data_IF_666897764066
#
_entry.id   IF_666897764066
#
_cell.length_a   1.000
_cell.length_b   1.000
_cell.length_c   1.000
_cell.angle_alpha   90.00
_cell.angle_beta   90.00
_cell.angle_gamma   90.00
#
_symmetry.space_group_name_H-M   'P 1'
#
loop_
_entity.id
_entity.type
_entity.pdbx_description
1 polymer ?
#
# COMPACT_ATOMS: atom_id res chain seq x y z
N UNK A 1 24.92 -14.21 -7.98
CA UNK A 1 24.96 -12.51 -6.71
C UNK A 1 23.93 -13.02 -5.86
N UNK A 2 23.94 -13.51 -4.91
CA UNK A 2 22.15 -13.32 -3.92
C UNK A 2 22.03 -11.86 -3.94
N UNK A 3 20.95 -11.42 -4.48
CA UNK A 3 20.37 -10.42 -4.05
C UNK A 3 19.79 -10.74 -2.57
N UNK A 4 20.79 -9.90 -1.41
CA UNK A 4 20.19 -9.65 0.16
C UNK A 4 19.08 -8.89 -0.25
N UNK A 5 17.75 -9.84 -0.43
CA UNK A 5 16.17 -9.86 -0.54
C UNK A 5 15.47 -8.14 0.09
N UNK A 6 15.04 -8.17 -0.82
CA UNK A 6 13.90 -6.73 -1.01
C UNK A 6 12.49 -6.88 0.01
N UNK A 7 12.16 -5.93 0.65
CA UNK A 7 11.39 -6.31 1.21
C UNK A 7 10.50 -4.95 1.42
N UNK A 8 8.93 -4.99 1.63
CA UNK A 8 8.16 -3.75 1.31
C UNK A 8 7.00 -3.98 2.79
N UNK A 9 7.14 -3.08 3.07
CA UNK A 9 6.75 -2.61 4.61
C UNK A 9 5.51 -1.69 4.42
N UNK A 10 4.07 -1.53 5.05
CA UNK A 10 3.39 -0.71 5.01
C UNK A 10 3.61 0.25 6.52
N UNK A 11 3.17 1.45 6.49
CA UNK A 11 3.35 2.24 7.61
C UNK A 11 2.30 2.90 7.89
N UNK A 12 1.75 2.31 9.81
CA UNK A 12 0.89 2.62 10.08
C UNK A 12 1.32 3.50 11.10
N UNK A 13 0.26 4.76 11.85
CA UNK A 13 0.12 5.17 12.90
C UNK A 13 -0.18 4.72 14.00
N UNK A 14 0.11 4.42 15.30
CA UNK A 14 -0.12 3.26 16.29
C UNK A 14 -1.90 3.94 16.86
N UNK A 15 -2.54 4.53 16.20
CA UNK A 15 -4.01 5.20 17.03
C UNK A 15 -4.97 4.31 16.77
N UNK A 16 -5.53 4.21 18.47
CA UNK A 16 -6.77 3.47 19.14
C UNK A 16 -7.72 3.98 18.08
N UNK A 17 -9.21 2.88 18.06
CA UNK A 17 -10.20 3.36 17.19
C UNK A 17 -10.61 4.89 17.73
N UNK A 18 -10.31 4.86 18.64
CA UNK A 18 -10.94 6.31 19.58
C UNK A 18 -10.51 7.47 18.98
N UNK A 19 -8.76 7.35 19.21
CA UNK A 19 -7.92 8.24 19.03
C UNK A 19 -8.26 8.97 17.41
N UNK A 20 -8.43 7.61 16.42
CA UNK A 20 -8.78 7.82 14.88
C UNK A 20 -9.90 8.84 14.52
N UNK A 21 -10.95 8.51 15.63
CA UNK A 21 -12.26 9.78 15.62
C UNK A 21 -11.63 10.62 16.17
N UNK A 22 -11.36 11.11 16.68
CA UNK A 22 -10.88 12.45 17.40
C UNK A 22 -9.63 13.14 16.47
N UNK A 23 -9.08 12.40 15.79
CA UNK A 23 -8.32 13.00 15.04
C UNK A 23 -8.50 12.84 13.62
N UNK A 24 -10.25 12.12 13.45
CA UNK A 24 -10.31 12.28 11.75
C UNK A 24 -10.12 13.35 11.17
N UNK A 25 -10.47 14.36 11.06
CA UNK A 25 -9.69 16.24 10.57
C UNK A 25 -8.56 15.90 9.83
N UNK A 26 -7.45 15.57 11.19
CA UNK A 26 -6.03 15.38 10.64
C UNK A 26 -5.92 14.26 9.96
N UNK A 27 -6.16 13.19 10.24
CA UNK A 27 -5.89 11.66 9.40
C UNK A 27 -6.12 12.08 7.92
N UNK A 28 -7.14 12.43 7.92
CA UNK A 28 -7.70 12.94 6.04
C UNK A 28 -6.90 13.85 5.44
N UNK A 29 -5.50 14.19 6.17
CA UNK A 29 -5.06 14.87 5.25
C UNK A 29 -2.74 14.00 5.10
N UNK A 30 -3.30 13.17 6.14
CA UNK A 30 -1.91 12.32 6.10
C UNK A 30 -1.81 11.19 5.20
N UNK A 31 -1.18 11.17 4.16
CA UNK A 31 -0.97 10.23 3.53
C UNK A 31 -0.38 8.91 4.22
N UNK A 32 -0.83 7.68 4.10
CA UNK A 32 0.40 6.20 4.75
C UNK A 32 0.96 6.19 3.09
N UNK A 33 2.02 5.19 4.15
CA UNK A 33 3.31 5.10 2.97
C UNK A 33 3.25 3.24 3.13
N UNK A 34 3.78 2.92 1.64
CA UNK A 34 4.62 1.51 1.92
C UNK A 34 5.58 1.67 1.38
N UNK A 35 7.11 1.21 2.21
CA UNK A 35 7.97 1.49 2.40
C UNK A 35 8.87 0.09 1.46
N UNK A 36 9.34 0.25 0.17
CA UNK A 36 10.69 -0.72 0.21
C UNK A 36 12.20 -0.66 0.19
N UNK A 37 12.73 -1.44 0.90
CA UNK A 37 13.53 -1.83 1.58
C UNK A 37 14.18 -2.93 1.06
N UNK A 38 15.78 -2.27 0.92
CA UNK A 38 16.87 -3.45 0.39
C UNK A 38 17.58 -3.43 1.64
N UNK A 39 17.75 -5.28 2.05
CA UNK A 39 18.56 -5.61 3.12
C UNK A 39 20.24 -4.72 2.88
N UNK A 40 20.44 -4.53 1.99
CA UNK A 40 21.93 -4.07 1.40
C UNK A 40 21.93 -2.78 2.12
N UNK A 41 20.75 -1.93 1.96
CA UNK A 41 20.95 -0.28 2.27
C UNK A 41 19.56 -0.26 3.11
N UNK A 42 19.85 -0.82 4.72
CA UNK A 42 18.90 -0.30 5.41
C UNK A 42 18.93 1.09 5.68
N UNK A 43 19.87 2.23 5.37
CA UNK A 43 19.02 3.65 5.61
C UNK A 43 18.26 4.37 4.85
N UNK A 44 18.25 4.13 3.44
CA UNK A 44 17.21 4.26 2.50
C UNK A 44 16.49 3.94 1.80
N UNK A 45 15.42 3.88 1.86
CA UNK A 45 14.29 3.16 1.01
C UNK A 45 14.44 3.37 -0.07
N UNK A 46 14.26 2.42 -1.13
CA UNK A 46 14.55 2.51 -2.64
C UNK A 46 13.41 2.97 -3.08
N UNK A 47 12.42 2.69 -2.33
CA UNK A 47 11.33 2.89 -3.80
C UNK A 47 9.84 3.70 -1.63
N UNK A 48 9.03 4.48 -1.90
CA UNK A 48 8.06 5.18 -1.22
C UNK A 48 6.48 5.05 -2.35
N UNK A 49 5.87 4.53 -1.82
CA UNK A 49 4.56 4.43 -2.39
C UNK A 49 3.40 4.91 -1.52
N UNK A 50 2.58 6.17 -1.97
CA UNK A 50 1.91 6.77 -1.22
C UNK A 50 0.54 5.87 -1.40
N UNK A 51 -0.53 5.66 -0.07
CA UNK A 51 -1.66 5.99 -0.28
C UNK A 51 -2.69 6.54 0.62
N UNK A 52 -4.01 7.03 0.06
CA UNK A 52 -4.55 7.73 0.77
C UNK A 52 -4.97 7.60 2.61
N UNK A 53 -4.94 6.46 2.70
CA UNK A 53 -5.16 5.66 3.76
C UNK A 53 -4.17 4.71 4.18
N UNK A 54 -4.56 4.47 5.60
CA UNK A 54 -3.55 2.96 6.39
C UNK A 54 -3.59 1.77 5.79
N UNK A 55 -2.65 1.39 4.94
CA UNK A 55 -2.52 -0.10 4.33
C UNK A 55 -2.31 -1.21 5.20
N UNK A 56 -3.41 -2.26 5.67
CA UNK A 56 -3.33 -3.27 6.29
C UNK A 56 -2.39 -4.26 5.97
N UNK A 57 -3.05 -4.52 4.32
CA UNK A 57 -2.57 -5.78 3.62
C UNK A 57 -2.04 -5.24 1.80
N UNK A 58 -0.94 -5.81 1.22
CA UNK A 58 -0.96 -6.08 0.21
C UNK A 58 -0.57 -6.77 -0.50
N UNK A 59 -0.34 -6.89 -2.08
CA UNK A 59 0.08 -7.91 -2.26
C UNK A 59 1.25 -7.42 -3.97
N UNK A 60 2.19 -7.96 -4.51
CA UNK A 60 2.60 -7.41 -5.84
C UNK A 60 2.08 -9.14 -6.41
N UNK A 61 1.72 -8.44 -7.66
CA UNK A 61 1.21 -9.54 -9.16
C UNK A 61 2.82 -10.52 -9.55
N UNK A 62 2.21 -11.70 -9.16
CA UNK A 62 2.85 -12.63 -9.75
C UNK A 62 3.70 -13.22 -10.82
N UNK A 63 3.10 -12.25 -11.78
CA UNK A 63 3.33 -12.52 -13.30
C UNK A 63 2.98 -11.25 -13.32
N UNK A 64 2.60 -9.81 -12.72
CA UNK A 64 3.27 -8.58 -13.54
C UNK A 64 3.80 -8.19 -12.30
N UNK A 65 5.15 -8.20 -11.65
CA UNK A 65 5.56 -7.58 -10.13
C UNK A 65 5.77 -5.36 -10.48
N UNK A 66 5.52 -5.17 -11.30
CA UNK A 66 5.37 -3.65 -11.28
C UNK A 66 3.84 -3.45 -10.66
N UNK A 67 2.57 -4.42 -10.67
CA UNK A 67 1.20 -4.34 -10.18
C UNK A 67 1.72 -4.37 -8.89
N UNK A 68 0.87 -3.60 -8.26
CA UNK A 68 0.49 -4.04 -6.11
C UNK A 68 -1.02 -3.62 -6.73
N UNK A 69 -1.52 -4.47 -5.38
CA UNK A 69 -2.58 -4.50 -4.86
C UNK A 69 -2.76 -4.21 -3.34
N UNK A 70 -3.50 -3.66 -2.70
CA UNK A 70 -3.41 -3.03 -1.49
C UNK A 70 -5.05 -2.78 -0.66
N UNK A 71 -4.81 -3.41 0.55
CA UNK A 71 -6.34 -3.34 1.16
C UNK A 71 -5.86 -2.38 2.12
N UNK A 72 -6.85 -1.11 2.29
CA UNK A 72 -6.91 0.16 3.38
C UNK A 72 -8.42 -0.20 4.19
N UNK A 73 -7.59 0.45 6.13
CA UNK A 73 -8.39 0.63 6.87
C UNK A 73 -9.75 1.17 6.37
N UNK A 74 -10.23 1.51 5.36
CA UNK A 74 -11.36 2.31 5.70
C UNK A 74 -12.50 1.18 4.60
N UNK A 75 -11.93 0.05 4.44
CA UNK A 75 -12.43 -0.87 3.61
C UNK A 75 -12.04 -0.92 2.04
N UNK A 76 -11.73 0.11 1.37
CA UNK A 76 -11.25 0.35 0.15
C UNK A 76 -10.08 -0.59 -0.32
N UNK A 77 -9.97 -0.84 -1.95
CA UNK A 77 -8.99 -1.97 -2.31
C UNK A 77 -8.04 -0.41 -3.47
N UNK A 78 -6.42 -0.67 -3.13
CA UNK A 78 -5.94 -0.10 -3.81
C UNK A 78 -5.03 -0.48 -4.87
N UNK A 79 -5.13 -0.09 -6.30
CA UNK A 79 -4.66 -0.51 -6.84
C UNK A 79 -3.37 0.64 -7.89
N UNK A 80 -2.28 -0.02 -8.04
CA UNK A 80 -1.56 0.74 -8.66
C UNK A 80 -1.06 -0.16 -10.07
N UNK A 81 -0.97 0.68 -11.21
CA UNK A 81 -0.48 0.38 -12.45
C UNK A 81 1.42 0.23 -12.70
N UNK A 82 1.61 1.44 -12.24
CA UNK A 82 3.13 0.95 -12.55
C UNK A 82 3.74 2.11 -11.45
N UNK A 83 4.46 2.20 -10.60
CA UNK A 83 5.51 2.55 -9.91
C UNK A 83 6.67 3.42 -11.30
N UNK A 84 6.00 4.84 -11.95
CA UNK A 84 6.78 5.27 -12.73
C UNK A 84 8.66 6.17 -11.64
N UNK A 85 9.56 5.23 -12.11
CA UNK A 85 10.69 5.56 -11.12
C UNK A 85 11.72 6.66 -12.12
N UNK A 86 10.54 8.27 -12.75
CA UNK A 86 11.40 8.88 -13.30
C UNK A 86 11.85 9.26 -11.99
N UNK A 87 13.65 9.67 -11.38
CA UNK A 87 13.70 10.18 -10.76
C UNK A 87 14.41 10.66 -9.43
N UNK A 88 12.77 10.54 -8.89
CA UNK A 88 12.18 10.70 -7.45
C UNK A 88 11.71 9.12 -6.94
N UNK A 89 12.56 8.88 -5.53
CA UNK A 89 11.87 7.79 -4.76
C UNK A 89 10.75 7.41 -4.23
N UNK A 90 10.01 8.60 -4.87
CA UNK A 90 8.24 8.92 -4.34
C UNK A 90 7.56 7.96 -5.29
N UNK A 91 6.70 7.50 -5.30
CA UNK A 91 5.43 6.91 -6.44
C UNK A 91 4.41 6.68 -5.64
N UNK A 92 3.65 8.08 -5.82
CA UNK A 92 1.89 8.57 -5.92
C UNK A 92 1.70 7.32 -6.45
N UNK A 93 0.25 6.54 -5.77
CA UNK A 93 -0.73 5.94 -6.17
C UNK A 93 -1.72 6.52 -7.29
N UNK A 94 -2.11 5.82 -8.15
CA UNK A 94 -2.93 5.83 -9.50
C UNK A 94 -4.49 5.13 -9.62
N UNK A 95 -5.17 4.23 -8.37
CA UNK A 95 -6.28 4.38 -8.65
C UNK A 95 -6.82 3.39 -7.22
N UNK A 96 -7.93 3.88 -6.33
CA UNK A 96 -8.44 3.45 -5.73
C UNK A 96 -9.80 2.89 -6.08
N UNK A 97 -10.38 1.51 -5.34
CA UNK A 97 -12.00 1.28 -5.59
C UNK A 97 -12.85 2.11 -4.98
N UNK A 98 -14.19 2.42 -5.88
CA UNK A 98 -15.29 3.42 -4.95
C UNK A 98 -15.82 3.45 -3.73
N UNK A 99 -16.02 4.26 -3.05
CA UNK A 99 -16.36 4.25 -2.02
C UNK A 99 -17.60 3.36 -1.79
N UNK A 100 -18.58 3.16 -2.75
CA UNK A 100 -19.74 2.85 -2.59
C UNK A 100 -19.21 1.09 -3.17
N UNK A 101 -18.18 0.64 -3.15
CA UNK A 101 -17.50 -0.61 -3.47
C UNK A 101 -16.98 -1.18 -2.37
N UNK A 102 -16.57 -0.22 -1.18
CA UNK A 102 -15.47 -0.47 0.12
C UNK A 102 -16.39 -1.11 0.84
N UNK A 103 -16.09 -2.48 1.83
CA UNK A 103 -15.69 -3.10 2.54
C UNK A 103 -16.67 -2.01 4.04
N UNK A 104 -17.50 -2.58 4.50
CA UNK A 104 -17.57 -1.76 6.15
C UNK A 104 -16.58 -1.88 6.80
N UNK A 105 -15.17 -2.89 6.37
CA UNK A 105 -14.66 -3.07 7.81
C UNK A 105 -13.21 -2.94 6.59
N UNK A 106 -11.92 -2.43 7.15
CA UNK A 106 -10.38 -2.63 6.80
C UNK A 106 -10.64 -4.06 6.12
N UNK A 107 -9.94 -3.88 4.99
CA UNK A 107 -9.26 -5.17 4.18
C UNK A 107 -8.22 -5.57 4.75
N UNK A 108 -7.94 -6.48 5.30
CA UNK A 108 -7.05 -7.61 5.91
C UNK A 108 -6.19 -7.97 5.18
N UNK A 109 -6.81 -8.52 3.89
CA UNK A 109 -6.34 -9.62 3.05
C UNK A 109 -6.65 -9.63 1.43
N UNK A 110 -5.34 -9.80 0.68
CA UNK A 110 -5.59 -9.60 -0.35
C UNK A 110 -5.21 -11.07 -1.88
N UNK A 111 -5.34 -11.73 -2.77
CA UNK A 111 -4.63 -12.33 -2.97
C UNK A 111 -5.07 -12.44 -4.85
N UNK A 112 -4.25 -12.72 -5.60
CA UNK A 112 -4.05 -12.44 -7.13
C UNK A 112 -4.63 -14.10 -7.58
N UNK A 113 -6.13 -14.28 -7.77
CA UNK A 113 -6.26 -15.04 -8.49
C UNK A 113 -5.99 -15.73 -9.67
N UNK A 114 -5.72 -16.76 -10.20
CA UNK A 114 -4.94 -17.03 -11.56
C UNK A 114 -5.97 -17.30 -12.68
N UNK A 115 -5.78 -16.27 -13.87
CA UNK A 115 -6.60 -16.13 -14.32
C UNK A 115 -7.54 -17.47 -15.51
N UNK A 116 -7.57 -18.55 -15.06
CA UNK A 116 -8.06 -19.79 -15.59
C UNK A 116 -9.13 -19.74 -14.68
N UNK A 117 -9.48 -19.44 -13.49
CA UNK A 117 -10.23 -19.23 -12.87
C UNK A 117 -11.81 -17.73 -12.69
N UNK A 118 -11.40 -17.06 -13.69
CA UNK A 118 -12.15 -16.21 -13.69
C UNK A 118 -13.29 -16.50 -15.14
#
# INVERSE_FOLDING_TARGET
MCSLGIVAVSVGEPYSLNERIELSFKLVHSNSLVLLWSFTDPIHPQLFLEAPEDILCFKFNPSNPNLIVGGCINGQALFNTEPKLDHAPIVSYVALSSIDAGHSKGVTGIEWIPDHLE
#
